data_IF_648731752020
#
_entry.id   IF_648731752020
#
_cell.length_a   1.000
_cell.length_b   1.000
_cell.length_c   1.000
_cell.angle_alpha   90.00
_cell.angle_beta   90.00
_cell.angle_gamma   90.00
#
_symmetry.space_group_name_H-M   'P 1'
#
loop_
_entity.id
_entity.type
_entity.pdbx_description
1 polymer ?
#
# COMPACT_ATOMS: atom_id res chain seq x y z
N UNK A 1 -45.93 -25.00 -1.81
CA UNK A 1 -44.81 -24.24 -2.07
C UNK A 1 -44.82 -22.86 -1.62
N UNK A 2 -45.28 -22.25 -0.18
CA UNK A 2 -45.21 -21.51 0.47
C UNK A 2 -43.60 -20.65 0.55
N UNK A 3 -43.16 -19.91 -0.62
CA UNK A 3 -41.57 -19.07 -0.12
C UNK A 3 -42.12 -18.11 1.02
N UNK A 4 -41.73 -18.84 2.41
CA UNK A 4 -41.37 -17.77 3.35
C UNK A 4 -40.85 -16.29 2.80
N UNK A 5 -41.88 -14.93 2.26
CA UNK A 5 -41.05 -13.93 2.26
C UNK A 5 -40.27 -13.43 3.41
N UNK A 6 -39.07 -13.74 3.93
CA UNK A 6 -37.79 -13.12 5.20
C UNK A 6 -38.44 -11.73 4.76
N UNK A 7 -39.14 -10.87 5.85
CA UNK A 7 -39.14 -9.42 5.88
C UNK A 7 -38.02 -9.11 5.74
N UNK A 8 -37.48 -8.15 5.52
CA UNK A 8 -36.28 -7.62 4.79
C UNK A 8 -35.57 -6.65 6.13
N UNK A 9 -37.10 -6.15 7.35
CA UNK A 9 -37.15 -5.13 8.43
C UNK A 9 -35.75 -6.20 9.82
N UNK A 10 -35.79 -7.64 9.34
CA UNK A 10 -35.71 -8.22 10.70
C UNK A 10 -34.12 -8.77 10.42
N UNK A 11 -33.19 -8.68 9.41
CA UNK A 11 -32.26 -9.10 9.11
C UNK A 11 -30.94 -7.72 9.35
N UNK A 12 -30.02 -7.82 10.41
CA UNK A 12 -29.13 -6.72 10.38
C UNK A 12 -27.88 -7.38 9.93
N UNK A 13 -27.12 -6.96 8.95
CA UNK A 13 -25.52 -7.07 8.51
C UNK A 13 -24.81 -6.64 9.50
N UNK A 14 -23.98 -7.27 10.29
CA UNK A 14 -22.50 -6.57 11.14
C UNK A 14 -21.58 -7.26 9.87
N UNK A 15 -20.83 -6.28 9.87
CA UNK A 15 -19.14 -6.58 9.02
C UNK A 15 -17.88 -6.79 10.37
N UNK A 16 -17.20 -7.71 9.73
CA UNK A 16 -16.42 -7.94 10.84
C UNK A 16 -14.83 -8.03 9.96
N UNK A 17 -14.50 -7.78 11.37
CA UNK A 17 -12.42 -7.73 10.20
C UNK A 17 -11.60 -8.96 11.88
N UNK A 18 -10.87 -9.86 11.00
CA UNK A 18 -9.68 -9.99 11.64
C UNK A 18 -8.36 -10.24 10.69
N UNK A 19 -7.26 -9.79 12.07
CA UNK A 19 -5.84 -9.08 11.39
C UNK A 19 -5.03 -10.31 12.16
N UNK A 20 -4.27 -10.99 11.50
CA UNK A 20 -3.58 -12.06 11.67
C UNK A 20 -4.27 -13.16 12.40
N UNK A 21 -4.03 -13.78 13.30
CA UNK A 21 -4.49 -14.70 15.07
C UNK A 21 -5.11 -13.94 15.79
N UNK A 22 -5.21 -12.56 15.79
CA UNK A 22 -6.05 -11.49 16.45
C UNK A 22 -7.64 -12.25 16.60
N UNK A 23 -8.56 -11.62 17.21
CA UNK A 23 -9.84 -12.02 18.23
C UNK A 23 -10.42 -11.08 16.74
N UNK A 24 -11.44 -11.20 16.32
CA UNK A 24 -12.46 -10.97 15.20
C UNK A 24 -12.67 -9.33 16.20
N UNK A 25 -12.85 -8.29 15.56
CA UNK A 25 -13.27 -6.79 15.21
C UNK A 25 -14.55 -6.82 15.04
N UNK A 26 -15.81 -6.37 15.43
CA UNK A 26 -16.58 -5.81 14.96
C UNK A 26 -16.33 -4.60 14.13
N UNK A 27 -16.12 -3.93 12.90
CA UNK A 27 -16.71 -2.81 12.76
C UNK A 27 -17.63 -1.97 12.20
N UNK A 28 -18.75 -2.52 11.79
CA UNK A 28 -20.14 -1.59 11.57
C UNK A 28 -21.02 -2.69 11.66
N UNK A 29 -22.14 -1.75 12.30
CA UNK A 29 -23.77 -2.96 12.39
C UNK A 29 -24.26 -2.47 11.64
N UNK A 30 -25.15 -3.16 10.83
CA UNK A 30 -26.00 -2.13 9.91
C UNK A 30 -25.28 -2.37 8.80
N UNK A 31 -24.62 -3.26 8.53
CA UNK A 31 -23.82 -2.78 6.90
C UNK A 31 -24.33 -2.45 6.22
N UNK A 32 -24.12 -1.79 4.86
CA UNK A 32 -24.16 -1.42 3.79
C UNK A 32 -23.14 -1.20 2.74
N UNK A 33 -23.39 -2.22 1.51
CA UNK A 33 -21.69 -1.86 0.91
C UNK A 33 -21.97 -0.47 0.16
N UNK A 34 -20.50 0.12 -0.42
CA UNK A 34 -19.54 -0.12 -0.07
C UNK A 34 -19.32 0.39 1.40
N UNK A 35 -17.73 -0.92 1.65
CA UNK A 35 -17.26 0.17 3.19
C UNK A 35 -15.36 0.02 2.75
N UNK A 36 -15.30 1.15 3.00
CA UNK A 36 -13.69 1.58 3.21
C UNK A 36 -13.15 1.30 4.53
N UNK A 37 -11.89 0.65 4.56
CA UNK A 37 -11.09 0.05 6.26
C UNK A 37 -9.76 0.91 5.89
N UNK A 38 -9.99 2.27 5.46
CA UNK A 38 -8.54 3.13 5.43
C UNK A 38 -7.97 3.12 6.61
N UNK A 39 -8.58 3.59 7.90
CA UNK A 39 -8.06 3.84 9.28
C UNK A 39 -7.15 2.75 9.46
N UNK A 40 -7.05 1.53 9.27
CA UNK A 40 -6.05 0.51 9.99
C UNK A 40 -4.82 0.35 8.90
N UNK A 41 -5.22 0.02 7.55
CA UNK A 41 -4.30 0.09 6.62
C UNK A 41 -3.36 0.93 6.99
N UNK A 42 -3.71 2.19 7.09
CA UNK A 42 -1.99 3.29 7.30
C UNK A 42 -1.92 3.35 8.45
N UNK A 43 -2.81 3.15 9.83
CA UNK A 43 -1.84 2.76 10.86
C UNK A 43 -1.37 1.56 10.52
N UNK A 44 -1.12 0.34 10.22
CA UNK A 44 -0.52 -0.95 9.96
C UNK A 44 0.30 -1.11 9.29
N UNK A 45 0.11 -0.73 8.03
CA UNK A 45 1.01 -0.37 6.84
C UNK A 45 2.21 0.64 7.11
N UNK A 46 1.46 1.67 7.31
CA UNK A 46 2.37 3.41 7.73
C UNK A 46 3.53 2.58 9.13
N UNK A 47 3.12 1.62 9.78
CA UNK A 47 4.12 1.76 11.01
C UNK A 47 5.23 0.03 10.36
N UNK A 48 5.18 -0.24 9.17
CA UNK A 48 6.02 -1.33 8.72
C UNK A 48 5.58 -2.21 8.50
N UNK A 49 4.53 -2.68 9.37
CA UNK A 49 3.93 -4.11 9.61
C UNK A 49 3.24 -4.94 8.86
N UNK A 50 3.59 -6.32 8.45
CA UNK A 50 2.83 -6.96 7.46
C UNK A 50 1.97 -7.81 8.17
N UNK A 51 0.54 -7.79 7.36
CA UNK A 51 -0.35 -8.42 7.74
C UNK A 51 -1.51 -9.08 6.71
N UNK A 52 -2.15 -10.18 7.38
CA UNK A 52 -3.24 -10.69 6.80
C UNK A 52 -4.99 -10.22 7.28
N UNK A 53 -5.42 -9.36 6.69
CA UNK A 53 -6.68 -9.02 7.12
C UNK A 53 -7.69 -9.65 6.18
N UNK A 54 -8.53 -10.05 7.07
CA UNK A 54 -9.78 -10.68 6.68
C UNK A 54 -10.88 -10.29 7.17
N UNK A 55 -12.29 -10.12 6.30
CA UNK A 55 -13.31 -9.80 6.65
C UNK A 55 -14.58 -10.86 6.27
N UNK A 56 -15.67 -10.60 7.08
CA UNK A 56 -16.93 -11.86 6.38
C UNK A 56 -18.00 -11.11 7.19
N UNK A 57 -19.22 -11.02 7.00
CA UNK A 57 -20.59 -10.76 7.13
C UNK A 57 -21.33 -11.48 8.12
N UNK A 58 -21.61 -11.23 9.39
CA UNK A 58 -23.07 -12.01 10.02
C UNK A 58 -24.07 -11.52 9.58
N UNK A 59 -25.36 -11.91 9.20
CA UNK A 59 -26.86 -11.78 8.98
C UNK A 59 -27.02 -12.28 10.15
N UNK A 60 -27.49 -11.45 11.42
CA UNK A 60 -28.56 -11.35 12.61
C UNK A 60 -30.13 -11.62 12.03
N UNK A 61 -30.94 -12.75 12.05
CA UNK A 61 -32.05 -12.77 11.75
C UNK A 61 -33.17 -12.93 12.77
N UNK A 62 -33.28 -11.88 13.22
CA UNK A 62 -34.52 -11.98 14.08
C UNK A 62 -35.77 -12.21 13.52
N UNK A 63 -36.23 -13.87 14.00
CA UNK A 63 -37.53 -14.61 13.55
C UNK A 63 -38.89 -13.89 14.80
N UNK A 64 -40.05 -13.88 13.75
CA UNK A 64 -41.38 -13.87 14.75
C UNK A 64 -41.75 -14.48 15.68
N UNK A 65 -40.82 -15.59 16.10
CA UNK A 65 -41.23 -16.22 17.46
C UNK A 65 -40.17 -15.83 18.42
N UNK A 66 -39.51 -14.60 18.03
CA UNK A 66 -38.29 -14.24 19.42
C UNK A 66 -37.13 -15.14 19.38
N UNK A 67 -36.72 -15.80 18.77
CA UNK A 67 -35.80 -16.09 18.53
C UNK A 67 -34.58 -15.41 17.65
N UNK A 68 -33.15 -15.67 17.35
CA UNK A 68 -32.13 -15.30 16.66
C UNK A 68 -31.43 -16.37 15.83
N UNK A 69 -31.12 -15.97 14.96
CA UNK A 69 -29.83 -17.10 13.87
C UNK A 69 -29.35 -16.23 13.30
N UNK A 70 -28.01 -16.17 12.84
CA UNK A 70 -27.13 -16.27 12.68
C UNK A 70 -26.62 -16.94 11.28
N UNK A 71 -26.08 -16.25 9.97
CA UNK A 71 -25.80 -16.58 9.29
C UNK A 71 -24.72 -16.02 8.82
N UNK A 72 -23.68 -16.96 7.98
CA UNK A 72 -22.12 -16.09 8.10
C UNK A 72 -21.98 -16.17 6.57
N UNK A 73 -21.20 -15.43 5.62
CA UNK A 73 -20.80 -15.17 4.39
C UNK A 73 -19.52 -15.90 4.71
N UNK A 74 -18.69 -16.42 3.47
CA UNK A 74 -17.61 -16.64 3.45
C UNK A 74 -16.71 -15.53 3.86
N UNK A 75 -15.60 -16.18 4.08
CA UNK A 75 -14.33 -15.33 5.00
C UNK A 75 -13.26 -14.57 3.46
N UNK A 76 -13.11 -13.42 3.27
CA UNK A 76 -12.30 -13.08 2.19
C UNK A 76 -10.80 -12.35 2.95
N UNK A 77 -9.58 -12.76 2.28
CA UNK A 77 -8.46 -12.09 2.90
C UNK A 77 -7.66 -11.55 1.96
N UNK A 78 -6.98 -10.65 2.55
CA UNK A 78 -5.89 -10.22 1.76
C UNK A 78 -4.63 -10.11 2.66
N UNK A 79 -3.81 -10.12 2.13
CA UNK A 79 -2.01 -9.72 2.83
C UNK A 79 -1.79 -8.55 2.25
N UNK A 80 -0.81 -7.99 3.66
CA UNK A 80 -0.59 -6.81 2.78
C UNK A 80 0.70 -6.48 3.57
N UNK A 81 1.81 -6.04 3.18
CA UNK A 81 3.14 -5.83 2.83
C UNK A 81 3.62 -4.48 3.13
N UNK A 82 4.70 -4.04 3.86
CA UNK A 82 5.34 -2.88 3.68
C UNK A 82 6.01 -2.89 2.05
N UNK A 83 5.54 -1.88 1.16
CA UNK A 83 6.17 -1.73 -0.42
C UNK A 83 6.68 -0.61 -0.62
N UNK A 84 7.88 -0.50 -1.64
CA UNK A 84 8.41 0.58 -1.85
C UNK A 84 8.00 0.64 -4.01
N UNK A 85 7.63 1.77 -3.91
CA UNK A 85 7.43 1.88 -5.57
C UNK A 85 8.79 2.79 -6.13
N UNK A 86 9.03 2.47 -6.92
CA UNK A 86 9.90 3.44 -7.94
C UNK A 86 9.66 3.69 -9.23
N UNK A 87 9.60 5.13 -9.88
CA UNK A 87 8.93 5.16 -10.73
C UNK A 87 10.07 4.78 -11.88
N UNK A 88 9.87 4.23 -13.11
CA UNK A 88 10.71 3.89 -13.84
C UNK A 88 11.47 4.75 -15.20
N UNK A 89 10.83 5.95 -15.21
CA UNK A 89 11.61 7.11 -15.73
C UNK A 89 11.21 8.36 -15.55
N UNK A 90 12.17 9.53 -15.51
CA UNK A 90 11.88 11.04 -15.51
C UNK A 90 11.73 11.67 -16.59
N UNK A 91 11.89 13.24 -16.13
CA UNK A 91 10.89 14.06 -17.30
C UNK A 91 11.85 15.45 -16.67
N UNK A 92 12.84 15.40 -16.40
CA UNK A 92 13.83 16.75 -15.69
C UNK A 92 13.07 17.81 -16.00
N UNK A 93 12.83 18.75 -17.08
CA UNK A 93 12.28 19.82 -17.62
C UNK A 93 10.54 19.50 -17.88
N UNK A 94 9.99 18.33 -16.90
CA UNK A 94 8.63 18.44 -16.52
C UNK A 94 8.44 18.67 -14.97
N UNK A 95 7.50 19.86 -14.68
CA UNK A 95 7.40 19.63 -12.92
C UNK A 95 6.80 18.84 -12.22
N UNK A 96 6.10 17.97 -13.00
CA UNK A 96 5.04 16.96 -12.10
C UNK A 96 5.49 14.96 -12.60
N UNK A 97 7.04 14.99 -13.18
CA UNK A 97 7.41 13.99 -13.62
C UNK A 97 9.29 14.54 -13.32
N UNK A 98 9.67 15.14 -12.48
CA UNK A 98 11.18 15.74 -12.95
C UNK A 98 12.48 14.95 -11.83
N UNK A 99 11.69 13.82 -10.73
CA UNK A 99 12.44 13.82 -9.87
C UNK A 99 11.93 11.93 -9.75
N UNK A 100 13.10 11.56 -9.85
CA UNK A 100 13.23 9.75 -9.53
C UNK A 100 13.43 9.66 -7.84
N UNK A 101 12.46 9.21 -7.05
CA UNK A 101 12.20 9.21 -5.63
C UNK A 101 11.64 8.15 -5.31
N UNK A 102 11.78 7.51 -4.19
CA UNK A 102 11.33 6.42 -3.77
C UNK A 102 9.89 6.52 -3.18
N UNK A 103 8.48 5.71 -3.37
CA UNK A 103 7.59 6.37 -2.79
C UNK A 103 7.08 5.13 -1.94
N UNK A 104 7.26 5.45 -0.13
CA UNK A 104 6.96 4.06 0.37
C UNK A 104 5.57 4.34 1.01
N UNK A 105 4.78 3.06 1.10
CA UNK A 105 3.62 2.93 1.83
C UNK A 105 3.95 2.99 3.48
N UNK A 106 4.86 3.08 3.85
CA UNK A 106 5.05 3.14 5.06
C UNK A 106 6.01 4.43 5.41
N UNK A 107 6.76 4.80 6.42
CA UNK A 107 7.65 5.41 6.95
C UNK A 107 8.56 4.83 7.35
N UNK A 108 9.70 5.19 6.28
CA UNK A 108 10.71 4.61 6.71
C UNK A 108 12.61 5.46 7.32
N UNK A 109 13.00 5.11 8.66
CA UNK A 109 13.83 6.13 8.92
C UNK A 109 14.52 6.64 8.72
N UNK A 110 14.90 6.27 7.16
CA UNK A 110 15.85 7.12 6.52
C UNK A 110 15.74 5.93 5.00
N UNK A 111 16.07 6.61 4.21
CA UNK A 111 16.74 5.41 2.84
C UNK A 111 18.13 6.53 2.66
N UNK A 112 19.31 5.73 1.36
CA UNK A 112 19.91 5.94 0.69
C UNK A 112 20.16 5.70 -0.90
N UNK A 113 19.68 7.02 -1.62
CA UNK A 113 19.40 6.56 -3.17
C UNK A 113 20.78 7.08 -3.84
N UNK A 114 21.38 5.94 -4.34
CA UNK A 114 22.37 6.42 -5.32
C UNK A 114 22.17 6.18 -6.76
N UNK A 115 22.45 7.14 -7.74
CA UNK A 115 22.34 6.42 -9.29
C UNK A 115 23.82 6.61 -9.72
N UNK A 116 24.15 6.15 -10.77
CA UNK A 116 25.39 5.77 -11.68
C UNK A 116 24.82 5.84 -13.21
N UNK A 117 25.77 6.82 -13.80
CA UNK A 117 25.27 6.11 -15.26
C UNK A 117 26.16 4.69 -15.29
N UNK A 118 26.11 4.53 -17.12
CA UNK A 118 26.19 3.00 -17.40
C UNK A 118 27.76 2.75 -17.67
N UNK A 119 28.77 3.81 -17.35
CA UNK A 119 30.06 3.46 -17.21
C UNK A 119 30.75 3.40 -15.58
N UNK A 120 29.54 3.66 -14.85
CA UNK A 120 29.97 3.18 -13.46
C UNK A 120 30.13 4.96 -12.39
N UNK A 121 29.96 5.61 -13.34
CA UNK A 121 30.42 7.07 -12.77
C UNK A 121 29.03 7.56 -11.93
N UNK A 122 29.66 7.77 -10.63
CA UNK A 122 28.26 8.26 -9.62
C UNK A 122 27.86 9.42 -10.38
N UNK A 123 26.01 9.80 -10.12
CA UNK A 123 25.55 10.58 -10.46
C UNK A 123 24.73 11.42 -9.58
N UNK A 124 24.38 10.69 -8.25
CA UNK A 124 23.69 11.34 -7.14
C UNK A 124 24.10 10.41 -5.92
N UNK A 125 23.92 10.73 -4.70
CA UNK A 125 24.11 10.09 -3.61
C UNK A 125 23.20 10.99 -2.72
N UNK A 126 22.45 11.01 -2.11
CA UNK A 126 21.90 11.70 -1.22
C UNK A 126 20.68 10.64 0.15
N UNK A 127 20.79 11.06 1.09
CA UNK A 127 19.59 10.31 1.55
C UNK A 127 18.82 11.00 1.87
N UNK A 128 16.86 10.50 2.04
CA UNK A 128 16.05 10.84 1.98
C UNK A 128 15.59 12.19 1.04
N UNK A 129 16.03 12.06 -0.45
CA UNK A 129 15.84 12.71 -1.31
C UNK A 129 15.82 12.47 -2.54
N UNK A 130 15.52 12.93 -3.72
CA UNK A 130 15.10 12.14 -4.76
C UNK A 130 16.41 12.99 -5.79
N UNK A 131 16.65 12.13 -7.10
CA UNK A 131 17.08 12.61 -7.61
C UNK A 131 16.51 13.28 -9.09
N UNK A 132 16.30 14.42 -9.09
CA UNK A 132 16.43 15.47 -10.37
C UNK A 132 16.77 15.17 -11.79
N UNK A 133 17.39 14.17 -12.26
CA UNK A 133 18.26 14.03 -13.69
C UNK A 133 19.66 15.06 -13.47
N UNK A 134 20.34 15.41 -12.59
CA UNK A 134 21.51 16.24 -12.89
C UNK A 134 22.78 15.52 -12.25
N UNK A 135 23.92 16.17 -13.11
CA UNK A 135 25.34 15.59 -12.06
C UNK A 135 25.54 16.23 -10.79
N UNK A 136 26.81 15.72 -10.33
CA UNK A 136 26.77 16.50 -9.27
C UNK A 136 27.59 18.11 -9.12
N UNK A 137 27.90 18.31 -10.71
CA UNK A 137 27.89 19.91 -11.05
C UNK A 137 26.64 20.74 -11.12
N UNK A 138 25.34 19.96 -11.00
CA UNK A 138 24.23 20.57 -11.11
C UNK A 138 24.09 20.81 -12.49
N UNK A 139 24.29 19.94 -13.73
CA UNK A 139 24.15 20.15 -15.06
C UNK A 139 23.08 19.40 -15.21
N UNK A 140 22.09 19.08 -16.44
CA UNK A 140 21.58 18.43 -17.16
C UNK A 140 22.24 16.86 -17.39
N UNK A 141 21.89 15.46 -16.89
CA UNK A 141 22.20 14.39 -17.45
C UNK A 141 21.76 14.43 -19.11
N UNK A 142 22.48 13.55 -19.41
CA UNK A 142 22.71 13.25 -20.87
C UNK A 142 20.82 12.18 -20.85
N UNK A 143 19.90 12.32 -21.89
CA UNK A 143 18.90 11.10 -22.26
C UNK A 143 19.12 9.61 -22.10
N UNK A 144 18.65 8.95 -21.48
CA UNK A 144 19.55 7.68 -21.58
C UNK A 144 18.77 6.76 -20.32
N UNK A 145 19.59 5.46 -19.75
CA UNK A 145 19.22 4.69 -18.96
C UNK A 145 20.20 5.19 -17.78
N UNK A 146 19.86 5.00 -16.70
CA UNK A 146 20.87 5.67 -15.58
C UNK A 146 20.57 4.09 -14.41
N UNK A 147 21.34 3.67 -13.40
CA UNK A 147 21.25 2.42 -12.52
C UNK A 147 21.07 3.17 -11.40
N UNK A 148 20.40 2.65 -10.44
CA UNK A 148 19.82 2.64 -9.12
C UNK A 148 19.96 2.01 -8.18
N UNK A 149 21.09 2.49 -6.53
CA UNK A 149 20.54 2.17 -5.73
C UNK A 149 19.92 2.33 -4.68
N UNK A 150 19.03 1.91 -4.22
CA UNK A 150 18.42 1.96 -3.41
C UNK A 150 18.17 1.16 -1.47
N UNK A 151 18.95 1.77 -0.86
CA UNK A 151 18.81 0.86 0.40
C UNK A 151 18.02 1.93 1.71
N UNK A 152 17.21 0.98 2.36
CA UNK A 152 16.26 1.29 3.29
C UNK A 152 16.07 0.53 4.00
N UNK A 153 15.41 0.81 5.30
CA UNK A 153 14.87 -0.18 6.72
C UNK A 153 13.44 0.15 6.73
N UNK A 154 12.60 -1.23 6.91
CA UNK A 154 11.30 -1.06 7.32
C UNK A 154 11.37 -1.41 8.56
N UNK A 155 10.74 -0.71 9.67
CA UNK A 155 11.19 -0.67 11.30
C UNK A 155 10.70 -2.53 11.30
N UNK A 156 11.76 -2.79 12.46
CA UNK A 156 12.16 -3.89 12.94
C UNK A 156 12.83 -4.66 12.26
N UNK A 157 12.64 -4.55 10.95
CA UNK A 157 13.55 -5.61 9.74
C UNK A 157 14.98 -5.43 9.47
N UNK A 158 16.01 -6.38 8.67
CA UNK A 158 16.78 -5.86 8.40
C UNK A 158 17.17 -4.93 7.35
N UNK A 159 18.10 -4.49 7.11
CA UNK A 159 18.42 -3.26 5.50
C UNK A 159 18.31 -3.88 4.83
N UNK A 160 17.04 -3.33 3.82
CA UNK A 160 16.91 -3.58 2.36
C UNK A 160 17.34 -3.05 0.99
N UNK A 161 18.14 -3.78 0.34
CA UNK A 161 18.73 -3.10 -0.48
C UNK A 161 18.54 -3.11 -1.74
N UNK A 162 17.90 -2.34 -2.69
CA UNK A 162 17.31 -2.89 -4.15
C UNK A 162 17.76 -2.21 -5.21
N UNK A 163 18.15 -2.79 -6.00
CA UNK A 163 18.76 -2.54 -7.58
C UNK A 163 17.98 -2.30 -8.76
N UNK A 164 18.10 -1.25 -9.45
CA UNK A 164 17.04 -1.39 -11.16
C UNK A 164 17.74 0.14 -11.51
N UNK A 165 16.45 0.46 -13.01
CA UNK A 165 17.34 1.10 -13.81
C UNK A 165 15.70 2.49 -13.62
N UNK A 166 16.42 3.55 -13.90
CA UNK A 166 15.34 4.72 -14.70
C UNK A 166 15.92 5.39 -15.70
N UNK A 167 15.13 5.73 -16.43
CA UNK A 167 15.08 6.43 -17.59
C UNK A 167 14.88 7.90 -17.75
N UNK A 168 15.66 8.56 -18.01
CA UNK A 168 15.67 10.09 -18.63
C UNK A 168 15.25 10.21 -19.83
N UNK A 169 14.34 10.63 -19.78
CA UNK A 169 14.03 11.49 -21.21
C UNK A 169 13.81 13.28 -21.12
N UNK A 170 13.53 13.31 -22.22
CA UNK A 170 13.28 15.06 -21.84
C UNK A 170 12.50 15.37 -23.28
N UNK A 171 11.24 16.09 -23.00
CA UNK A 171 9.80 16.75 -23.59
C UNK A 171 10.37 17.31 -24.47
N UNK A 172 10.06 17.47 -25.77
CA UNK A 172 9.88 18.43 -27.00
C UNK A 172 9.58 19.57 -26.62
#
# INVERSE_FOLDING_TARGET
>A
NEMHHINKTNITYNLYRQIGDQERELLKTAYEAPYQDEKYYKEYIGQGKSARFCYHIEAEIMHEAGYRSTLYSNRNCVYVKPTVFLPNAIIPNDPNNNTFKPEFTFEPDSYLLIVYNRQGIKMFEEKNTGWNGKTPNGKNVKPGTYIYYLEFKIPGEPMIRKRGEVTVVYSR
#
